data_IF_660915233283
#
_entry.id   IF_660915233283
#
_cell.length_a   1.000
_cell.length_b   1.000
_cell.length_c   1.000
_cell.angle_alpha   90.00
_cell.angle_beta   90.00
_cell.angle_gamma   90.00
#
_symmetry.space_group_name_H-M   'P 1'
#
loop_
_entity.id
_entity.type
_entity.pdbx_description
1 polymer ?
#
# COMPACT_ATOMS: atom_id res chain seq x y z
N UNK A 1 -38.30 -26.03 -1.10
CA UNK A 1 -36.27 -25.81 -0.64
C UNK A 1 -35.91 -26.80 -0.79
N UNK A 2 -34.78 -27.01 -1.35
CA UNK A 2 -33.83 -27.81 -1.79
C UNK A 2 -32.89 -28.31 -0.63
N UNK A 3 -32.80 -29.64 -0.57
CA UNK A 3 -31.90 -30.67 0.38
C UNK A 3 -30.68 -29.28 0.75
N UNK A 4 -30.18 -28.50 0.00
CA UNK A 4 -28.94 -28.03 0.37
C UNK A 4 -29.17 -26.89 0.96
N UNK A 5 -30.25 -26.21 0.73
CA UNK A 5 -30.92 -24.74 1.54
C UNK A 5 -31.03 -25.73 3.11
N UNK A 6 -31.63 -26.62 3.36
CA UNK A 6 -32.24 -26.78 4.54
C UNK A 6 -30.70 -27.23 5.02
N UNK A 7 -29.13 -27.31 4.69
CA UNK A 7 -28.17 -28.12 5.26
C UNK A 7 -27.62 -26.67 5.80
N UNK A 8 -27.82 -26.02 4.91
CA UNK A 8 -27.12 -24.14 5.17
C UNK A 8 -28.00 -23.41 6.52
N UNK A 9 -29.39 -23.44 6.08
CA UNK A 9 -30.43 -22.79 7.34
C UNK A 9 -29.65 -23.81 8.94
N UNK A 10 -29.60 -25.40 8.60
CA UNK A 10 -29.30 -25.94 9.76
C UNK A 10 -27.77 -25.60 10.33
N UNK A 11 -26.84 -25.25 9.45
CA UNK A 11 -25.49 -25.28 9.80
C UNK A 11 -25.44 -23.67 10.45
N UNK A 12 -26.17 -22.57 9.83
CA UNK A 12 -26.77 -21.24 10.47
C UNK A 12 -27.14 -21.31 11.62
N UNK A 13 -28.21 -21.87 11.79
CA UNK A 13 -29.07 -21.67 13.13
C UNK A 13 -28.36 -22.39 14.31
N UNK A 14 -27.10 -23.93 13.77
CA UNK A 14 -26.31 -24.09 15.16
C UNK A 14 -25.11 -23.74 15.30
N UNK A 15 -24.94 -23.03 14.39
CA UNK A 15 -23.98 -21.52 15.12
C UNK A 15 -23.95 -20.59 15.46
N UNK A 16 -25.35 -20.13 15.78
CA UNK A 16 -25.88 -19.00 15.60
C UNK A 16 -25.88 -17.77 15.13
N UNK A 17 -24.94 -18.10 13.62
CA UNK A 17 -24.93 -16.76 12.93
C UNK A 17 -24.49 -17.11 11.32
N UNK A 18 -24.70 -16.39 10.56
CA UNK A 18 -24.56 -16.24 8.99
C UNK A 18 -23.15 -16.75 8.59
N UNK A 19 -22.19 -17.99 8.75
CA UNK A 19 -21.17 -18.37 8.03
C UNK A 19 -21.49 -19.21 6.73
N UNK A 20 -22.63 -19.83 6.59
CA UNK A 20 -22.58 -20.61 5.34
C UNK A 20 -23.65 -19.81 4.58
N UNK A 21 -23.49 -19.72 3.03
CA UNK A 21 -24.30 -19.30 1.95
C UNK A 21 -23.90 -19.28 0.58
N UNK A 22 -24.60 -19.68 -0.25
CA UNK A 22 -24.40 -19.50 -1.67
C UNK A 22 -23.46 -18.89 -2.06
N UNK A 23 -22.83 -19.27 -2.85
CA UNK A 23 -21.39 -17.97 -3.46
C UNK A 23 -22.20 -16.68 -4.12
N UNK A 24 -23.13 -17.16 -4.60
CA UNK A 24 -24.30 -16.36 -5.08
C UNK A 24 -24.63 -14.63 -4.31
N UNK A 25 -24.85 -15.44 -2.92
CA UNK A 25 -25.56 -14.84 -1.51
C UNK A 25 -24.26 -14.13 -1.12
N UNK A 26 -23.19 -14.76 -1.46
CA UNK A 26 -21.99 -13.84 -0.51
C UNK A 26 -21.72 -12.47 -0.96
N UNK A 27 -22.78 -11.74 -0.68
CA UNK A 27 -22.76 -10.61 -1.03
C UNK A 27 -21.63 -9.48 -0.24
N UNK A 28 -20.87 -9.70 0.96
CA UNK A 28 -20.13 -9.43 1.93
C UNK A 28 -19.04 -10.22 1.64
N UNK A 29 -18.19 -10.38 0.65
CA UNK A 29 -17.55 -10.81 0.08
C UNK A 29 -16.61 -10.28 -1.02
N UNK A 30 -15.98 -9.37 -0.94
CA UNK A 30 -15.33 -8.36 -1.67
C UNK A 30 -14.30 -7.15 -1.54
N UNK A 31 -13.84 -6.95 -1.92
CA UNK A 31 -12.63 -5.47 -1.36
C UNK A 31 -13.08 -4.24 -2.70
N UNK A 32 -13.15 -2.88 -1.69
CA UNK A 32 -12.83 -2.04 -2.32
C UNK A 32 -11.13 -1.51 -2.37
N UNK A 33 -10.79 -0.56 -2.83
CA UNK A 33 -9.32 -0.11 -3.38
C UNK A 33 -9.11 1.36 -2.80
N UNK A 34 -7.90 1.38 -2.01
CA UNK A 34 -7.60 2.82 -1.31
C UNK A 34 -6.05 2.89 -2.25
N UNK A 35 -6.16 4.04 -2.76
CA UNK A 35 -5.16 4.55 -3.45
C UNK A 35 -3.78 5.13 -2.44
N UNK A 36 -2.41 4.61 -3.15
CA UNK A 36 -1.34 4.87 -2.64
C UNK A 36 -0.65 5.60 -2.98
N UNK A 37 -1.23 6.81 -3.25
CA UNK A 37 -1.29 8.20 -3.54
C UNK A 37 -0.37 8.26 -5.15
N UNK A 38 0.02 7.37 -5.80
CA UNK A 38 1.11 6.70 -7.22
C UNK A 38 -0.09 5.97 -7.89
N UNK A 39 -0.44 6.98 -8.97
CA UNK A 39 -0.99 6.06 -9.71
C UNK A 39 -0.69 5.13 -10.25
N UNK A 40 1.21 4.94 -11.19
CA UNK A 40 1.25 4.00 -11.29
C UNK A 40 1.73 2.73 -10.53
N UNK A 41 1.94 2.85 -8.80
CA UNK A 41 1.87 2.13 -8.07
C UNK A 41 0.38 1.40 -7.74
N UNK A 42 -0.61 2.37 -7.74
CA UNK A 42 -2.11 1.76 -7.82
C UNK A 42 -2.40 0.85 -8.74
N UNK A 43 -2.22 1.06 -10.36
CA UNK A 43 -2.09 0.31 -11.38
C UNK A 43 -1.24 -0.69 -11.08
N UNK A 44 0.02 -1.15 -10.78
CA UNK A 44 0.69 -2.78 -10.46
C UNK A 44 0.05 -3.53 -9.08
N UNK A 45 -0.75 -2.43 -8.01
CA UNK A 45 -1.42 -3.16 -7.33
C UNK A 45 -2.56 -3.94 -7.68
N UNK A 46 -3.59 -2.93 -8.55
CA UNK A 46 -4.52 -3.21 -9.30
C UNK A 46 -5.65 -2.77 -9.11
N UNK A 47 -6.63 -2.65 -9.87
CA UNK A 47 -8.30 -2.20 -10.00
C UNK A 47 -9.42 -3.77 -9.67
N UNK A 48 -10.62 -3.04 -9.05
CA UNK A 48 -11.77 -3.39 -9.36
C UNK A 48 -12.85 -3.42 -10.02
N UNK A 49 -12.54 -1.66 -10.58
CA UNK A 49 -12.99 -1.71 -11.83
C UNK A 49 -12.21 -0.51 -12.33
N UNK A 50 -12.74 0.24 -13.51
CA UNK A 50 -12.16 1.54 -14.23
C UNK A 50 -11.95 2.62 -13.09
N UNK A 51 -12.72 2.92 -12.26
CA UNK A 51 -12.72 4.12 -11.63
C UNK A 51 -11.82 3.54 -9.94
N UNK A 52 -11.41 2.47 -9.26
CA UNK A 52 -11.25 1.87 -8.08
C UNK A 52 -9.67 1.29 -8.27
N UNK A 53 -8.38 1.84 -8.24
CA UNK A 53 -7.40 1.15 -8.19
C UNK A 53 -6.48 1.35 -6.80
N UNK A 54 -5.47 0.54 -6.53
CA UNK A 54 -4.59 0.63 -5.61
C UNK A 54 -4.85 -0.31 -4.56
N UNK A 55 -4.43 -0.19 -3.41
CA UNK A 55 -4.21 -1.62 -2.22
C UNK A 55 -5.78 -2.01 -1.60
N UNK A 56 -6.07 -3.32 -1.73
CA UNK A 56 -7.66 -3.39 -1.50
C UNK A 56 -7.79 -3.73 0.09
N UNK A 57 -8.77 -3.48 0.38
CA UNK A 57 -9.57 -3.54 1.86
C UNK A 57 -9.97 -5.09 1.75
N UNK A 58 -10.32 -5.27 3.35
CA UNK A 58 -10.13 -7.13 3.77
C UNK A 58 -9.14 -7.74 3.33
N UNK A 59 -7.65 -7.40 3.19
CA UNK A 59 -6.51 -7.77 2.48
C UNK A 59 -5.65 -7.40 3.15
N UNK A 60 -4.23 -8.58 3.21
CA UNK A 60 -3.03 -8.12 4.04
C UNK A 60 -2.21 -7.15 2.58
N UNK A 61 -1.74 -6.09 2.16
CA UNK A 61 -0.79 -5.86 1.55
C UNK A 61 0.13 -5.30 2.28
N UNK A 62 1.88 -6.41 1.54
CA UNK A 62 3.12 -5.89 2.68
C UNK A 62 3.90 -5.32 1.19
N UNK A 63 4.42 -3.51 2.12
CA UNK A 63 5.56 -3.20 1.28
C UNK A 63 6.84 -3.26 2.16
N UNK A 64 7.83 -3.73 1.50
CA UNK A 64 9.10 -4.02 2.15
C UNK A 64 10.06 -4.01 1.38
N UNK A 65 11.68 -3.18 2.02
CA UNK A 65 12.33 -3.05 1.31
C UNK A 65 13.42 -2.48 2.30
N UNK A 66 14.18 -1.33 1.78
CA UNK A 66 15.95 -0.60 2.50
C UNK A 66 15.02 0.55 3.25
N UNK A 67 15.75 0.91 3.98
CA UNK A 67 15.42 2.03 4.91
C UNK A 67 15.20 3.35 3.74
N UNK A 68 14.33 4.13 4.49
CA UNK A 68 14.30 5.22 3.39
C UNK A 68 14.13 4.91 1.86
N UNK A 69 13.60 3.84 1.62
CA UNK A 69 12.58 3.67 0.02
C UNK A 69 11.34 4.21 0.28
N UNK A 70 10.89 5.23 1.21
CA UNK A 70 9.52 5.14 0.87
C UNK A 70 8.17 5.23 1.33
N UNK A 71 8.35 3.72 1.83
CA UNK A 71 7.39 2.72 2.55
C UNK A 71 6.19 3.62 3.55
N UNK A 72 7.30 4.04 4.52
CA UNK A 72 6.03 5.20 5.28
C UNK A 72 4.97 6.31 4.62
N UNK A 73 5.84 6.92 3.95
CA UNK A 73 5.01 8.05 3.20
C UNK A 73 3.92 7.39 1.75
N UNK A 74 3.92 6.13 1.44
CA UNK A 74 3.17 5.27 1.22
C UNK A 74 1.88 5.00 2.18
N UNK A 75 2.44 4.45 3.06
CA UNK A 75 1.15 4.25 3.97
C UNK A 75 0.38 5.00 4.12
N UNK A 76 1.31 6.46 4.55
CA UNK A 76 0.53 7.76 4.91
C UNK A 76 -0.36 8.10 3.95
N UNK A 77 -0.17 7.82 2.45
CA UNK A 77 -0.78 8.20 1.54
C UNK A 77 -2.02 7.40 1.35
N UNK A 78 -1.97 6.19 1.75
CA UNK A 78 -3.05 5.07 2.23
C UNK A 78 -4.18 5.44 3.12
N UNK A 79 -3.44 6.03 4.45
CA UNK A 79 -4.23 6.63 5.30
C UNK A 79 -5.30 7.49 4.89
N UNK A 80 -4.65 8.62 3.94
CA UNK A 80 -5.11 9.94 3.34
C UNK A 80 -6.23 9.44 2.94
N UNK A 81 -6.24 8.42 1.36
CA UNK A 81 -6.80 7.78 0.98
C UNK A 81 -8.34 6.89 1.90
N UNK A 82 -8.05 7.09 2.97
CA UNK A 82 -9.42 6.19 3.43
C UNK A 82 -10.05 7.60 4.13
N UNK A 83 -9.12 8.28 4.55
CA UNK A 83 -9.85 9.81 5.21
C UNK A 83 -10.28 9.96 4.68
N UNK A 84 -9.94 10.26 3.17
CA UNK A 84 -10.73 10.82 1.73
C UNK A 84 -11.92 10.20 1.62
N UNK A 85 -12.08 9.11 1.93
CA UNK A 85 -13.27 8.32 1.80
C UNK A 85 -14.28 8.07 3.31
N UNK A 86 -14.13 9.13 4.04
CA UNK A 86 -14.91 9.52 5.12
C UNK A 86 -14.55 8.36 5.89
N UNK A 87 -13.44 7.56 6.20
CA UNK A 87 -13.67 6.63 7.12
C UNK A 87 -11.87 6.78 8.54
N UNK A 88 -11.79 6.24 9.27
CA UNK A 88 -10.20 6.63 10.04
C UNK A 88 -9.66 6.15 10.08
N UNK A 89 -7.84 6.18 9.77
CA UNK A 89 -6.78 5.48 10.01
C UNK A 89 -6.53 4.90 10.87
N UNK A 90 -5.68 3.91 11.13
CA UNK A 90 -5.24 3.32 12.21
C UNK A 90 -3.57 2.89 11.92
N UNK A 91 -2.71 3.27 12.78
CA UNK A 91 -1.31 3.16 12.54
C UNK A 91 -0.52 3.00 13.89
N UNK A 92 -0.77 1.35 13.81
CA UNK A 92 0.25 0.66 14.97
C UNK A 92 2.09 0.44 14.80
N UNK A 93 2.37 1.52 15.58
CA UNK A 93 3.75 1.53 15.66
C UNK A 93 4.48 0.64 16.97
N UNK A 94 5.09 -0.40 16.30
CA UNK A 94 6.04 -1.52 16.67
C UNK A 94 8.17 -0.30 17.13
N UNK A 95 8.09 0.32 15.67
CA UNK A 95 9.56 1.09 15.68
C UNK A 95 9.69 1.96 16.55
N UNK A 96 9.03 2.66 17.12
CA UNK A 96 8.77 4.08 18.06
C UNK A 96 9.35 4.83 17.11
N UNK A 97 9.22 4.80 15.80
CA UNK A 97 9.51 6.40 15.33
C UNK A 97 8.46 6.98 14.49
N UNK A 98 8.29 8.11 14.61
CA UNK A 98 6.27 8.84 14.03
C UNK A 98 7.08 10.64 14.21
N UNK A 99 6.79 10.92 13.63
CA UNK A 99 6.68 12.41 13.17
C UNK A 99 5.20 13.15 12.76
N UNK A 100 4.31 13.65 13.53
CA UNK A 100 3.17 13.81 13.50
C UNK A 100 3.00 15.00 12.07
N UNK A 101 4.38 16.02 11.99
CA UNK A 101 4.40 17.18 11.24
C UNK A 101 4.69 16.52 9.75
N UNK A 102 5.82 15.35 9.23
CA UNK A 102 5.22 14.60 8.51
C UNK A 102 4.50 14.18 8.19
N UNK A 103 3.26 13.45 8.48
CA UNK A 103 2.24 13.28 8.63
C UNK A 103 1.02 14.17 7.90
N UNK A 104 1.20 14.60 8.60
CA UNK A 104 0.18 16.68 8.13
C UNK A 104 1.01 16.90 6.74
N UNK A 105 2.06 17.00 6.57
CA UNK A 105 2.19 17.60 5.14
C UNK A 105 2.18 16.30 4.13
N UNK A 106 1.57 15.12 4.65
CA UNK A 106 1.39 14.61 3.35
C UNK A 106 -0.21 14.75 3.23
N UNK A 107 -1.03 15.04 4.78
CA UNK A 107 -2.36 15.33 4.34
C UNK A 107 -2.92 14.80 5.27
N UNK A 108 -2.20 13.90 5.83
CA UNK A 108 -2.95 13.16 6.90
C UNK A 108 -3.75 13.78 7.87
N UNK A 109 -5.03 13.83 8.50
CA UNK A 109 -5.79 13.99 9.39
C UNK A 109 -5.51 13.50 10.45
N UNK A 110 -5.24 14.18 11.67
CA UNK A 110 -4.52 13.62 12.78
C UNK A 110 -6.08 13.49 13.91
N UNK A 111 -6.76 13.72 13.30
CA UNK A 111 -7.88 13.95 14.24
C UNK A 111 -8.85 12.78 14.08
N UNK A 112 -8.70 12.20 12.69
CA UNK A 112 -9.05 11.07 11.97
C UNK A 112 -7.94 9.65 12.02
N UNK A 113 -6.96 10.24 12.35
CA UNK A 113 -6.25 8.94 12.80
C UNK A 113 -6.07 8.35 14.44
N UNK A 114 -6.08 6.83 14.27
CA UNK A 114 -6.17 6.40 15.45
C UNK A 114 -4.69 5.86 15.40
N UNK A 115 -3.78 6.37 16.50
CA UNK A 115 -2.38 5.97 16.91
C UNK A 115 -2.15 5.04 18.09
N UNK A 116 -1.66 4.20 18.26
CA UNK A 116 -1.04 2.59 18.99
C UNK A 116 0.39 2.42 18.88
N UNK A 117 1.31 2.52 20.23
CA UNK A 117 2.26 2.36 20.50
C UNK A 117 1.92 1.38 21.35
N UNK A 118 2.72 0.02 20.78
CA UNK A 118 2.70 -1.05 21.28
C UNK A 118 4.03 -1.60 21.41
N UNK A 119 4.32 -2.47 22.50
CA UNK A 119 5.58 -2.92 22.77
C UNK A 119 5.89 -4.49 22.38
N UNK A 120 4.68 -5.12 21.88
CA UNK A 120 5.51 -6.78 22.46
C UNK A 120 4.08 -7.12 20.69
N UNK A 121 4.50 -8.33 20.50
CA UNK A 121 3.77 -8.88 18.98
C UNK A 121 2.52 -9.44 19.98
N UNK A 122 2.44 -9.76 21.34
CA UNK A 122 0.93 -9.60 21.76
C UNK A 122 0.26 -8.70 21.76
N UNK A 123 0.69 -7.42 22.31
CA UNK A 123 0.17 -6.19 22.38
C UNK A 123 -0.26 -5.54 20.79
N UNK A 124 -0.03 -6.26 20.03
CA UNK A 124 0.06 -5.79 18.58
C UNK A 124 -0.85 -6.35 18.03
N UNK A 125 -0.89 -7.95 18.59
CA UNK A 125 -1.99 -9.15 17.87
C UNK A 125 -3.63 -8.45 18.57
N UNK A 126 -3.79 -7.93 19.56
CA UNK A 126 -5.09 -7.78 20.32
C UNK A 126 -5.54 -6.54 19.83
N UNK A 127 -4.52 -5.34 19.65
CA UNK A 127 -5.13 -3.69 18.96
C UNK A 127 -5.34 -4.21 17.22
N UNK A 128 -4.24 -4.96 16.61
CA UNK A 128 -5.10 -5.06 15.30
C UNK A 128 -6.57 -6.07 15.51
N UNK A 129 -6.45 -6.72 15.79
CA UNK A 129 -7.69 -7.06 15.90
C UNK A 129 -8.57 -6.30 16.13
N UNK A 130 -8.90 -5.98 17.61
CA UNK A 130 -10.03 -4.75 17.51
C UNK A 130 -10.41 -3.81 16.60
N UNK A 131 -9.09 -3.25 15.94
CA UNK A 131 -9.31 -2.07 14.68
C UNK A 131 -9.62 -2.99 13.38
N UNK A 132 -9.44 -4.38 13.33
CA UNK A 132 -10.25 -4.78 12.12
C UNK A 132 -11.38 -5.13 12.06
N UNK A 133 -11.92 -5.60 13.38
CA UNK A 133 -13.35 -5.79 13.75
C UNK A 133 -14.47 -4.84 14.15
N UNK A 134 -13.52 -2.73 13.82
CA UNK A 134 -14.53 -2.39 14.22
C UNK A 134 -14.54 -1.64 12.68
N UNK A 135 -16.29 -1.18 12.79
CA UNK A 135 -16.59 -0.39 11.98
C UNK A 135 -15.89 1.17 11.82
N UNK A 136 -16.06 1.63 10.48
CA UNK A 136 -15.36 2.70 10.36
C UNK A 136 -13.65 3.07 10.47
N UNK A 137 -13.20 1.94 10.72
CA UNK A 137 -11.75 1.94 10.43
C UNK A 137 -11.59 1.52 8.92
N UNK A 138 -11.11 2.74 8.07
CA UNK A 138 -10.67 1.75 6.67
C UNK A 138 -9.04 1.48 6.31
N UNK A 139 -8.48 1.55 7.30
CA UNK A 139 -6.78 1.17 7.16
C UNK A 139 -6.29 0.88 8.55
N UNK A 140 -5.16 -0.25 8.49
CA UNK A 140 -4.65 -0.87 9.58
C UNK A 140 -3.25 -0.22 9.11
N UNK A 141 -2.20 0.52 9.32
CA UNK A 141 -0.93 0.19 9.36
C UNK A 141 -0.18 -0.60 10.10
N UNK A 142 0.78 -1.37 10.13
CA UNK A 142 1.55 -1.71 11.20
C UNK A 142 2.83 -1.81 10.52
N UNK A 143 3.76 -0.81 11.49
CA UNK A 143 5.27 -0.27 11.20
C UNK A 143 6.09 -0.48 12.40
N UNK A 144 7.11 -1.45 12.35
CA UNK A 144 7.21 -2.18 11.72
C UNK A 144 6.97 -4.05 11.86
N UNK A 145 7.19 -5.10 11.11
CA UNK A 145 6.76 -6.54 11.33
C UNK A 145 8.29 -7.17 11.85
N UNK A 146 9.67 -6.12 11.27
CA UNK A 146 10.85 -6.64 11.64
C UNK A 146 11.27 -5.92 12.84
N UNK A 147 10.64 -5.31 13.72
CA UNK A 147 10.95 -5.34 14.74
C UNK A 147 9.77 -5.27 15.99
N UNK A 148 9.01 -6.37 15.32
CA UNK A 148 8.20 -7.15 17.01
C UNK A 148 9.04 -8.36 17.43
N UNK A 149 8.80 -7.96 18.75
CA UNK A 149 9.49 -8.92 19.85
C UNK A 149 8.32 -9.94 20.41
N UNK A 150 8.33 -10.95 20.53
CA UNK A 150 8.03 -11.37 22.22
C UNK A 150 7.72 -11.08 23.03
N UNK A 151 6.89 -10.99 23.73
CA UNK A 151 6.57 -10.60 25.51
C UNK A 151 7.69 -11.53 25.92
N UNK A 152 7.65 -12.59 25.87
CA UNK A 152 8.88 -13.51 26.86
C UNK A 152 10.60 -12.97 26.05
N UNK A 153 10.50 -12.43 24.98
CA UNK A 153 11.67 -12.09 25.07
C UNK A 153 11.94 -11.06 25.50
N UNK A 154 11.19 -9.68 25.73
CA UNK A 154 11.61 -8.70 26.58
C UNK A 154 11.26 -9.02 28.17
N UNK A 155 11.01 -9.75 28.65
CA UNK A 155 11.13 -10.26 30.01
C UNK A 155 12.05 -11.13 30.14
N UNK A 156 12.77 -11.53 29.16
CA UNK A 156 14.37 -12.52 29.71
C UNK A 156 14.97 -11.56 29.95
N UNK A 157 15.70 -11.74 31.02
CA UNK A 157 16.75 -10.42 31.73
C UNK A 157 18.22 -11.19 30.60
N UNK A 158 18.65 -9.58 30.18
CA UNK A 158 19.76 -9.34 29.23
C UNK A 158 21.22 -10.49 29.68
N UNK A 159 21.20 -10.74 31.01
CA UNK A 159 22.03 -11.82 31.39
C UNK A 159 21.50 -13.37 31.42
N UNK A 160 20.67 -13.91 30.27
CA UNK A 160 20.23 -14.94 29.59
C UNK A 160 20.13 -15.22 28.40
N UNK A 161 21.33 -15.59 28.04
CA UNK A 161 21.41 -15.53 26.18
C UNK A 161 20.84 -16.74 25.66
N UNK A 162 19.74 -17.18 26.01
CA UNK A 162 19.24 -18.11 25.17
C UNK A 162 17.99 -17.60 24.67
N UNK A 163 17.91 -16.81 24.09
CA UNK A 163 16.83 -16.42 22.68
C UNK A 163 17.18 -17.58 22.49
N UNK A 164 15.66 -18.45 21.96
CA UNK A 164 15.62 -19.51 20.97
C UNK A 164 15.30 -19.03 19.70
N UNK A 165 16.38 -19.65 18.52
CA UNK A 165 15.52 -19.03 17.58
C UNK A 165 14.15 -19.78 16.73
N UNK A 166 13.92 -18.64 16.34
CA UNK A 166 12.50 -18.99 15.36
C UNK A 166 11.07 -18.08 16.34
N UNK A 167 11.66 -17.32 17.14
CA UNK A 167 10.46 -16.69 18.30
C UNK A 167 9.79 -15.23 17.50
N UNK A 168 10.55 -14.48 16.63
CA UNK A 168 9.95 -13.63 15.56
C UNK A 168 8.46 -14.03 14.65
N UNK A 169 9.69 -15.33 13.80
CA UNK A 169 8.59 -15.50 13.15
C UNK A 169 7.56 -16.34 13.40
N UNK A 170 7.19 -16.96 15.04
CA UNK A 170 5.87 -17.78 15.06
C UNK A 170 5.34 -16.43 15.45
N UNK A 171 5.62 -15.35 16.67
CA UNK A 171 5.07 -14.33 17.01
C UNK A 171 4.62 -13.23 15.72
N UNK A 172 4.69 -13.22 14.80
CA UNK A 172 4.07 -12.56 13.41
C UNK A 172 3.42 -13.67 12.38
N UNK A 173 3.59 -14.75 12.72
CA UNK A 173 2.36 -15.81 12.51
C UNK A 173 1.21 -15.61 13.45
N UNK A 174 1.34 -15.57 14.14
CA UNK A 174 0.18 -15.73 15.40
C UNK A 174 -0.72 -14.37 15.03
N UNK A 175 -0.22 -13.47 15.32
CA UNK A 175 -0.43 -12.10 14.93
C UNK A 175 -1.60 -12.09 13.18
N UNK A 176 -0.88 -12.53 12.02
CA UNK A 176 -1.32 -12.66 10.87
C UNK A 176 -2.65 -13.69 11.19
N UNK A 177 -2.19 -14.91 11.50
CA UNK A 177 -3.92 -15.64 11.90
C UNK A 177 -5.26 -15.12 12.38
N UNK A 178 -4.49 -13.96 13.28
CA UNK A 178 -5.73 -13.08 14.43
C UNK A 178 -6.20 -12.12 13.34
N UNK A 179 -5.50 -11.57 12.37
CA UNK A 179 -6.05 -10.54 11.43
C UNK A 179 -6.93 -11.50 10.44
N UNK A 180 -6.23 -12.60 10.00
CA UNK A 180 -7.57 -13.55 9.19
C UNK A 180 -8.72 -14.08 9.89
N UNK A 181 -8.63 -14.21 11.23
CA UNK A 181 -10.12 -14.24 12.42
C UNK A 181 -10.58 -13.28 12.18
N UNK A 182 -10.19 -11.68 12.56
CA UNK A 182 -10.68 -10.10 12.84
C UNK A 182 -11.41 -10.16 11.46
N UNK A 183 -11.20 -10.46 9.81
CA UNK A 183 -11.73 -10.27 8.84
C UNK A 183 -12.60 -11.62 8.59
N UNK A 184 -12.76 -12.88 9.40
CA UNK A 184 -13.98 -13.26 9.64
C UNK A 184 -15.08 -13.32 10.80
N UNK A 185 -15.15 -12.03 11.58
CA UNK A 185 -16.56 -11.55 11.99
C UNK A 185 -17.07 -10.90 11.44
N UNK A 186 -16.98 -10.43 10.17
CA UNK A 186 -17.78 -9.83 9.09
C UNK A 186 -18.77 -10.57 8.21
N UNK A 187 -19.54 -10.46 8.54
CA UNK A 187 -20.98 -11.08 7.83
C UNK A 187 -20.79 -10.87 6.09
N UNK A 188 -20.92 -12.11 6.19
CA UNK A 188 -20.48 -12.57 4.38
C UNK A 188 -21.80 -12.35 3.60
N UNK A 189 -23.35 -12.38 4.06
CA UNK A 189 -24.57 -11.90 3.17
C UNK A 189 -24.87 -10.47 3.46
N UNK A 190 -23.93 -9.76 4.20
CA UNK A 190 -23.95 -8.23 3.95
C UNK A 190 -23.09 -7.60 3.18
N UNK A 191 -23.39 -6.90 2.22
CA UNK A 191 -22.65 -6.05 1.28
C UNK A 191 -21.91 -5.00 1.59
N UNK A 192 -22.50 -4.48 2.83
CA UNK A 192 -21.80 -3.35 3.63
C UNK A 192 -20.59 -3.64 4.25
N UNK A 193 -20.35 -5.05 4.20
CA UNK A 193 -19.36 -5.69 4.76
C UNK A 193 -17.81 -5.45 4.16
N UNK A 194 -18.05 -5.04 2.36
CA UNK A 194 -17.14 -4.74 1.94
C UNK A 194 -16.55 -3.66 1.72
N UNK A 195 -17.32 -2.53 2.11
CA UNK A 195 -17.26 -1.04 2.59
C UNK A 195 -16.68 -0.67 3.86
N UNK A 196 -16.64 -1.77 4.68
CA UNK A 196 -16.43 -1.62 6.26
C UNK A 196 -15.34 -2.32 6.76
N UNK A 197 -14.99 -3.32 6.17
CA UNK A 197 -13.44 -4.03 6.51
C UNK A 197 -12.07 -2.97 5.88
N UNK A 198 -11.37 -3.22 7.02
CA UNK A 198 -10.17 -2.28 6.42
C UNK A 198 -9.07 -3.18 5.52
N UNK A 199 -8.39 -1.70 4.75
CA UNK A 199 -7.16 -2.77 4.37
C UNK A 199 -6.09 -2.81 5.65
N UNK A 200 -5.39 -3.94 5.37
CA UNK A 200 -3.83 -3.99 6.33
C UNK A 200 -2.38 -4.27 5.37
N UNK A 201 -1.50 -2.80 6.37
CA UNK A 201 -0.66 -2.77 5.32
C UNK A 201 0.30 -3.36 6.16
N UNK A 202 1.12 -3.99 5.55
CA UNK A 202 2.44 -4.20 6.66
C UNK A 202 3.79 -3.55 6.20
N UNK A 203 4.14 -2.76 6.90
CA UNK A 203 5.63 -2.44 6.53
C UNK A 203 6.77 -3.22 7.34
N UNK A 204 7.71 -3.36 6.85
CA UNK A 204 8.75 -4.23 6.88
C UNK A 204 9.91 -4.17 6.24
N UNK A 205 11.23 -4.69 6.64
CA UNK A 205 12.54 -3.97 6.46
C UNK A 205 12.90 -5.50 5.41
N UNK A 206 14.04 -4.86 4.49
CA UNK A 206 14.64 -5.89 3.65
C UNK A 206 15.92 -6.12 4.74
N UNK A 207 16.11 -7.56 4.98
CA UNK A 207 17.52 -8.07 5.18
C UNK A 207 17.96 -9.04 4.39
N UNK A 208 19.56 -9.09 4.43
CA UNK A 208 20.28 -10.10 3.72
C UNK A 208 20.52 -11.30 4.99
N UNK A 209 20.34 -12.60 3.75
CA UNK A 209 21.41 -14.16 4.59
C UNK A 209 23.07 -13.77 4.26
N UNK A 210 23.36 -13.82 5.37
CA UNK A 210 24.56 -14.47 4.89
C UNK A 210 24.91 -15.96 4.43
N UNK A 211 25.81 -15.53 3.13
CA UNK A 211 26.00 -17.37 2.59
C UNK A 211 25.30 -17.47 2.00
N UNK A 212 23.83 -16.71 1.26
CA UNK A 212 22.79 -17.58 0.59
C UNK A 212 23.58 -17.54 -0.55
N UNK A 213 23.45 -18.39 -1.43
CA UNK A 213 23.54 -18.72 -3.12
C UNK A 213 22.40 -18.11 -4.05
N UNK A 214 22.11 -17.01 -4.79
CA UNK A 214 21.60 -16.61 -5.32
C UNK A 214 21.04 -15.24 -4.67
N UNK A 215 19.48 -15.06 -4.35
CA UNK A 215 19.20 -13.52 -4.20
C UNK A 215 19.56 -13.61 -2.62
N UNK A 216 20.11 -13.11 -2.18
CA UNK A 216 20.37 -12.94 -0.53
C UNK A 216 18.88 -12.25 0.04
N UNK A 217 18.38 -11.36 -0.53
CA UNK A 217 17.39 -10.58 0.23
C UNK A 217 16.14 -11.01 0.27
N UNK A 218 15.32 -10.85 1.83
CA UNK A 218 14.05 -11.60 2.07
C UNK A 218 13.65 -10.44 3.41
N UNK A 219 12.18 -10.75 3.16
CA UNK A 219 11.59 -9.71 4.31
C UNK A 219 11.06 -10.49 5.59
N UNK A 220 11.64 -10.02 6.78
CA UNK A 220 11.89 -10.87 7.74
C UNK A 220 10.20 -11.31 8.39
N UNK A 221 10.02 -12.11 9.57
CA UNK A 221 8.56 -12.36 9.65
C UNK A 221 7.92 -13.81 9.07
N UNK A 222 8.72 -14.57 8.47
CA UNK A 222 8.57 -15.96 8.11
C UNK A 222 7.61 -16.40 6.77
N UNK A 223 7.54 -17.13 6.61
CA UNK A 223 6.61 -17.97 5.22
C UNK A 223 5.00 -17.60 5.43
N UNK A 224 4.92 -17.98 6.79
CA UNK A 224 2.96 -17.71 7.28
C UNK A 224 2.41 -15.86 6.36
N UNK A 225 3.49 -14.78 6.73
CA UNK A 225 2.79 -13.71 6.84
C UNK A 225 3.29 -13.62 4.84
N UNK A 226 3.65 -14.44 4.48
CA UNK A 226 4.32 -13.95 3.13
C UNK A 226 3.01 -15.24 2.30
N UNK A 227 2.24 -16.08 3.08
CA UNK A 227 1.25 -16.44 2.19
C UNK A 227 0.33 -16.18 2.40
N UNK A 228 -0.10 -15.38 3.55
CA UNK A 228 -1.19 -14.71 3.96
C UNK A 228 -1.49 -13.24 3.00
N UNK A 229 -0.35 -12.49 3.28
CA UNK A 229 0.01 -11.25 1.95
C UNK A 229 -0.68 -11.61 0.89
N UNK A 230 -2.11 -10.67 0.36
CA UNK A 230 -2.39 -10.80 -0.92
C UNK A 230 -1.19 -9.70 -2.03
N UNK A 231 -0.96 -9.11 -1.75
CA UNK A 231 -0.01 -8.29 -2.88
C UNK A 231 1.15 -7.82 -1.80
N UNK A 232 2.54 -8.47 -2.33
CA UNK A 232 3.67 -7.72 -2.15
C UNK A 232 4.60 -6.92 -2.89
N UNK A 233 4.63 -6.11 -2.77
CA UNK A 233 5.62 -4.96 -2.95
C UNK A 233 6.96 -4.48 -2.25
N UNK A 234 8.02 -4.85 -3.28
CA UNK A 234 9.15 -4.63 -3.07
C UNK A 234 9.63 -3.35 -3.15
N UNK A 235 9.99 -2.20 -2.69
CA UNK A 235 10.39 -1.08 -2.36
C UNK A 235 11.91 -0.74 -2.41
N UNK A 236 12.68 0.14 -3.64
CA UNK A 236 13.68 0.34 -3.20
C UNK A 236 14.54 1.57 -3.93
N UNK A 237 15.31 2.15 -3.38
CA UNK A 237 15.79 3.60 -3.71
C UNK A 237 16.29 3.42 -5.03
N UNK A 238 15.76 4.72 -6.01
CA UNK A 238 16.76 4.58 -7.43
C UNK A 238 17.55 5.79 -7.41
N UNK A 239 17.48 6.70 -8.48
CA UNK A 239 18.60 8.04 -8.32
C UNK A 239 17.88 8.61 -7.60
N UNK A 240 19.07 9.90 -6.89
CA UNK A 240 18.60 10.74 -6.12
C UNK A 240 18.43 12.47 -7.02
N UNK A 241 17.57 12.63 -7.57
CA UNK A 241 17.46 14.25 -8.32
C UNK A 241 18.30 15.55 -7.43
N UNK A 242 18.88 16.15 -8.10
CA UNK A 242 19.71 17.47 -7.01
C UNK A 242 19.17 18.57 -7.91
N UNK A 243 18.95 19.75 -7.16
CA UNK A 243 18.93 20.74 -7.62
C UNK A 243 20.13 21.39 -8.58
N UNK A 244 20.93 20.90 -8.92
CA UNK A 244 22.14 20.60 -10.10
C UNK A 244 22.41 19.71 -10.00
N UNK A 245 22.35 19.31 -11.38
CA UNK A 245 22.40 17.81 -11.91
C UNK A 245 24.13 17.35 -11.87
N UNK A 246 24.88 18.18 -11.91
CA UNK A 246 25.95 18.35 -12.25
C UNK A 246 27.48 18.20 -11.32
N UNK A 247 26.55 18.76 -10.39
CA UNK A 247 27.10 18.88 -8.80
C UNK A 247 26.48 18.27 -7.69
N UNK A 248 27.30 16.88 -7.43
CA UNK A 248 27.23 15.96 -6.46
C UNK A 248 26.95 16.94 -4.74
N UNK A 249 27.40 17.56 -4.74
CA UNK A 249 26.85 18.01 -3.71
C UNK A 249 25.76 18.79 -3.46
N UNK A 250 25.79 19.36 -4.38
CA UNK A 250 24.43 20.03 -4.28
C UNK A 250 23.02 19.14 -3.77
N UNK A 251 22.24 20.17 -2.93
CA UNK A 251 21.33 19.05 -2.30
C UNK A 251 20.19 18.13 -3.02
N UNK A 252 19.77 17.07 -2.86
CA UNK A 252 19.09 16.31 -3.32
C UNK A 252 17.31 17.02 -2.79
N UNK A 253 16.62 17.27 -4.31
CA UNK A 253 15.30 17.63 -3.72
C UNK A 253 14.19 16.59 -4.34
N UNK A 254 14.62 15.46 -4.75
CA UNK A 254 13.45 14.12 -4.72
C UNK A 254 14.26 13.03 -4.80
N UNK A 255 13.66 12.04 -5.25
CA UNK A 255 14.34 10.36 -5.21
C UNK A 255 13.48 9.99 -6.13
N UNK A 256 14.18 9.12 -7.00
CA UNK A 256 12.91 7.88 -7.55
C UNK A 256 13.19 6.82 -6.82
N UNK A 257 12.04 6.62 -6.23
CA UNK A 257 11.56 4.89 -5.74
C UNK A 257 10.84 4.12 -6.92
N UNK A 258 11.62 2.91 -7.06
CA UNK A 258 11.32 1.71 -7.78
C UNK A 258 10.40 0.97 -6.92
N UNK A 259 9.32 0.18 -7.29
CA UNK A 259 8.48 -0.47 -7.00
C UNK A 259 8.24 -1.76 -7.87
N UNK A 260 8.54 -3.26 -7.40
CA UNK A 260 8.07 -4.48 -7.90
C UNK A 260 7.21 -5.04 -7.01
N UNK A 261 5.92 -5.76 -7.65
CA UNK A 261 4.69 -6.39 -7.01
C UNK A 261 5.47 -7.94 -7.14
N UNK A 262 6.12 -8.46 -6.28
CA UNK A 262 6.36 -9.69 -6.54
C UNK A 262 5.38 -11.02 -5.93
N UNK A 263 4.29 -10.65 -5.70
CA UNK A 263 3.00 -11.43 -5.68
C UNK A 263 1.66 -10.40 -5.22
N UNK A 264 1.25 -10.85 -6.53
CA UNK A 264 -0.61 -10.39 -6.33
C UNK A 264 -1.34 -11.41 -6.64
N UNK A 265 -2.60 -11.39 -5.93
CA UNK A 265 -3.91 -12.93 -5.82
C UNK A 265 -4.65 -11.69 -6.09
N UNK A 266 -5.17 -10.89 -6.15
CA UNK A 266 -6.15 -10.19 -6.86
C UNK A 266 -6.03 -9.26 -8.33
N UNK A 267 -4.57 -9.08 -8.81
CA UNK A 267 -4.34 -8.73 -10.07
C UNK A 267 -3.27 -9.76 -10.83
N UNK A 268 -2.51 -8.70 -11.80
CA UNK A 268 -1.43 -9.47 -11.86
C UNK A 268 0.25 -9.51 -11.39
N UNK A 269 0.43 -10.20 -11.21
CA UNK A 269 1.97 -9.96 -10.27
C UNK A 269 3.02 -10.10 -11.31
N UNK A 270 3.83 -9.45 -10.65
CA UNK A 270 5.53 -9.52 -11.52
C UNK A 270 5.70 -7.93 -11.92
N UNK A 271 4.25 -7.37 -11.86
CA UNK A 271 4.65 -5.68 -12.68
C UNK A 271 5.75 -4.90 -11.89
N UNK A 272 6.35 -4.18 -12.44
CA UNK A 272 7.24 -2.65 -11.63
C UNK A 272 6.98 -1.32 -12.09
N UNK A 273 7.09 -0.76 -11.36
CA UNK A 273 7.16 0.77 -11.74
C UNK A 273 7.80 1.65 -10.75
N UNK A 274 8.24 2.54 -11.30
CA UNK A 274 9.08 4.02 -11.09
C UNK A 274 8.06 4.97 -10.50
N UNK A 275 8.67 5.92 -9.35
CA UNK A 275 7.84 7.16 -8.89
C UNK A 275 9.03 8.37 -8.64
N UNK A 276 8.52 9.47 -8.40
CA UNK A 276 9.32 10.64 -8.20
C UNK A 276 8.50 10.99 -7.27
N UNK A 277 9.29 11.04 -5.74
CA UNK A 277 9.37 11.09 -4.50
C UNK A 277 9.79 12.33 -4.08
N UNK A 278 9.26 13.92 -3.95
CA UNK A 278 10.22 15.49 -2.99
C UNK A 278 10.29 14.75 -1.76
N UNK A 279 11.66 15.04 -1.72
CA UNK A 279 12.21 14.91 -0.14
C UNK A 279 12.41 16.27 0.13
N UNK A 280 12.19 17.27 -0.54
CA UNK A 280 11.98 18.99 -0.27
C UNK A 280 11.66 19.60 -0.68
N UNK A 281 11.02 20.63 -0.37
CA UNK A 281 9.92 21.78 -1.10
C UNK A 281 10.87 22.37 -2.35
N UNK A 282 10.29 22.38 -3.08
CA UNK A 282 10.90 22.89 -4.64
C UNK A 282 9.98 23.46 -5.29
N UNK A 283 10.63 24.95 -5.77
CA UNK A 283 9.85 24.51 -7.54
C UNK A 283 10.82 24.73 -8.79
N UNK A 284 10.26 23.45 -9.52
CA UNK A 284 10.68 23.22 -10.63
C UNK A 284 9.99 24.04 -11.98
N UNK A 285 10.81 24.41 -12.63
CA UNK A 285 9.81 24.97 -13.80
C UNK A 285 8.47 26.04 -13.65
N UNK A 286 8.56 26.74 -12.36
CA UNK A 286 7.11 27.28 -12.29
C UNK A 286 6.77 26.67 -11.05
N UNK A 287 6.45 25.09 -11.36
CA UNK A 287 5.38 24.25 -10.60
C UNK A 287 6.10 23.85 -8.99
N UNK A 288 5.57 24.29 -7.67
CA UNK A 288 5.69 24.01 -6.89
C UNK A 288 5.74 22.65 -6.29
N UNK A 289 6.41 22.11 -5.22
CA UNK A 289 6.53 20.72 -5.28
C UNK A 289 6.90 20.26 -3.53
N UNK A 290 5.96 20.05 -2.95
CA UNK A 290 6.10 19.80 -1.48
C UNK A 290 6.75 18.55 -0.89
N UNK A 291 7.80 18.45 -0.33
CA UNK A 291 8.48 17.06 0.23
C UNK A 291 7.41 16.25 0.94
N UNK A 292 7.35 15.21 0.45
CA UNK A 292 6.40 14.07 0.59
C UNK A 292 5.75 14.07 -0.39
N UNK A 293 5.21 14.46 -1.24
CA UNK A 293 4.50 14.79 -2.96
C UNK A 293 5.17 13.74 -3.40
N UNK A 294 4.44 12.95 -4.83
CA UNK A 294 4.43 11.99 -5.58
C UNK A 294 4.41 12.42 -6.47
N UNK A 295 5.39 12.78 -7.47
CA UNK A 295 4.97 13.84 -8.52
C UNK A 295 3.99 13.22 -9.73
N UNK A 296 2.51 13.86 -9.74
CA UNK A 296 1.41 13.20 -10.08
C UNK A 296 1.79 13.51 -11.95
N UNK A 297 2.00 14.11 -12.11
CA UNK A 297 2.30 14.92 -13.59
C UNK A 297 3.50 14.06 -14.63
N UNK A 298 4.38 13.85 -13.58
CA UNK A 298 5.25 12.65 -13.92
C UNK A 298 4.97 11.33 -14.40
N UNK A 299 4.22 10.93 -13.81
CA UNK A 299 3.47 9.86 -13.63
C UNK A 299 2.23 9.85 -14.81
N UNK A 300 1.43 10.80 -14.79
CA UNK A 300 0.18 10.86 -16.05
C UNK A 300 1.32 11.01 -17.50
N UNK A 301 2.43 11.58 -17.98
CA UNK A 301 3.30 11.51 -18.50
C UNK A 301 3.86 10.24 -19.46
N UNK A 302 4.06 9.42 -17.72
CA UNK A 302 5.18 8.25 -18.80
C UNK A 302 4.26 7.63 -18.73
N UNK A 303 3.14 7.20 -17.73
CA UNK A 303 1.94 5.94 -17.85
C UNK A 303 1.32 6.41 -19.46
N UNK A 304 1.42 8.01 -19.54
CA UNK A 304 0.78 8.27 -21.22
C UNK A 304 1.27 7.59 -22.27
N UNK A 305 2.88 7.98 -22.14
CA UNK A 305 3.99 6.99 -23.42
C UNK A 305 3.80 5.71 -23.17
N UNK A 306 3.84 5.28 -22.15
CA UNK A 306 3.21 3.69 -21.99
C UNK A 306 2.46 2.59 -22.57
N UNK A 307 1.15 3.69 -22.49
CA UNK A 307 0.13 3.21 -22.67
C UNK A 307 -0.37 3.60 -24.67
N UNK A 308 0.73 4.43 -24.74
CA UNK A 308 0.28 4.98 -26.47
C UNK A 308 -0.49 6.14 -26.46
N UNK A 309 -0.82 6.49 -25.55
CA UNK A 309 -2.25 7.71 -25.48
C UNK A 309 -1.46 9.20 -25.96
N UNK A 310 0.01 9.42 -25.28
CA UNK A 310 1.09 10.64 -25.88
C UNK A 310 1.84 9.67 -27.15
N UNK A 311 1.60 10.86 -28.25
CA UNK A 311 2.34 10.73 -29.44
C UNK A 311 3.81 11.43 -29.03
N UNK A 312 4.48 10.65 -29.42
CA UNK A 312 6.10 11.08 -29.34
C UNK A 312 6.73 10.75 -31.26
N UNK A 313 7.01 12.18 -31.21
CA UNK A 313 7.89 12.31 -32.67
C UNK A 313 9.25 13.05 -32.64
N UNK A 314 9.93 12.37 -32.24
CA UNK A 314 11.39 13.15 -32.17
C UNK A 314 11.39 13.66 -30.74
N UNK A 315 11.71 14.90 -30.72
CA UNK A 315 11.81 15.91 -29.61
C UNK A 315 10.13 16.31 -29.29
N UNK A 316 9.21 15.94 -30.16
CA UNK A 316 8.18 16.93 -29.82
C UNK A 316 7.33 16.00 -28.82
N UNK A 317 6.17 16.07 -28.06
CA UNK A 317 5.20 15.53 -27.50
C UNK A 317 3.98 15.76 -27.49
N UNK A 318 3.04 15.00 -28.00
CA UNK A 318 1.47 15.59 -28.56
C UNK A 318 0.38 15.02 -27.47
N UNK A 319 -0.44 15.52 -27.10
CA UNK A 319 -1.53 14.81 -26.60
C UNK A 319 -2.69 16.16 -26.34
N UNK A 320 -3.84 16.35 -26.66
CA UNK A 320 -4.71 16.80 -27.24
C UNK A 320 -4.03 18.34 -27.66
N UNK A 321 -4.62 19.23 -26.80
CA UNK A 321 -4.34 20.84 -27.58
C UNK A 321 -2.67 20.48 -27.25
N UNK A 322 -2.06 20.10 -26.66
CA UNK A 322 -0.74 19.82 -26.32
C UNK A 322 -0.04 19.60 -27.35
N UNK A 323 0.90 20.33 -27.59
CA UNK A 323 2.29 20.04 -28.74
C UNK A 323 3.42 20.76 -28.64
N UNK A 324 4.34 19.98 -27.75
CA UNK A 324 5.41 21.19 -27.28
C UNK A 324 6.85 20.04 -27.60
N UNK A 325 8.06 20.62 -27.29
CA UNK A 325 9.42 20.06 -27.86
C UNK A 325 9.77 19.79 -26.53
N UNK A 326 10.46 18.70 -26.23
CA UNK A 326 10.75 18.27 -24.94
C UNK A 326 10.02 18.24 -23.83
N UNK A 327 10.33 16.90 -23.30
CA UNK A 327 9.51 16.19 -22.02
C UNK A 327 9.17 17.05 -20.67
N UNK A 328 10.00 17.38 -20.61
CA UNK A 328 9.93 18.44 -19.03
C UNK A 328 9.25 19.86 -19.63
N UNK A 329 8.61 20.48 -20.77
CA UNK A 329 8.13 21.45 -21.32
C UNK A 329 6.40 20.79 -21.40
N UNK A 330 6.42 19.51 -22.15
CA UNK A 330 4.92 18.34 -22.13
C UNK A 330 4.80 18.99 -20.54
N UNK A 331 5.40 18.70 -19.43
CA UNK A 331 5.01 18.18 -18.11
C UNK A 331 4.46 19.18 -17.83
N UNK A 332 4.93 20.26 -17.48
CA UNK A 332 4.40 21.88 -17.72
C UNK A 332 3.65 22.55 -18.27
N UNK A 333 3.44 22.10 -19.23
CA UNK A 333 2.09 22.25 -20.12
C UNK A 333 0.79 21.18 -19.71
N UNK A 334 1.08 20.49 -19.41
CA UNK A 334 0.04 19.40 -18.90
C UNK A 334 -0.34 19.55 -17.65
N UNK A 335 0.33 19.91 -16.84
CA UNK A 335 0.57 20.78 -15.22
C UNK A 335 -0.20 21.95 -15.36
N UNK A 336 -0.52 22.88 -16.20
CA UNK A 336 -1.16 24.27 -16.47
C UNK A 336 -2.51 23.76 -17.12
N UNK A 337 -3.07 22.24 -17.82
CA UNK A 337 -4.24 22.47 -18.09
C UNK A 337 -4.71 21.38 -17.58
N UNK A 338 -5.55 21.11 -16.45
CA UNK A 338 -6.12 20.44 -15.33
C UNK A 338 -7.22 19.83 -16.37
N UNK A 339 -7.57 20.01 -17.58
CA UNK A 339 -8.71 19.34 -17.86
C UNK A 339 -7.92 18.24 -18.64
N UNK A 340 -6.79 18.55 -19.20
CA UNK A 340 -6.32 17.39 -19.91
C UNK A 340 -5.33 16.80 -19.56
N UNK A 341 -5.12 17.17 -18.11
CA UNK A 341 -4.77 16.04 -17.32
C UNK A 341 -5.28 14.83 -16.60
N UNK A 342 -6.85 15.64 -16.14
CA UNK A 342 -7.96 14.76 -15.49
C UNK A 342 -8.34 13.71 -16.60
N UNK A 343 -8.49 13.88 -17.74
CA UNK A 343 -8.77 13.42 -19.11
C UNK A 343 -7.87 12.41 -19.65
N UNK A 344 -6.43 12.79 -19.33
CA UNK A 344 -5.34 11.53 -19.54
C UNK A 344 -5.24 10.47 -18.74
N UNK A 345 -5.77 10.92 -17.34
CA UNK A 345 -5.80 9.77 -16.10
C UNK A 345 -6.76 9.04 -16.17
N UNK A 346 -8.15 9.26 -16.71
CA UNK A 346 -9.28 8.43 -16.74
C UNK A 346 -9.26 7.40 -18.36
N UNK A 347 -8.29 8.50 -19.45
CA UNK A 347 -8.17 7.26 -20.34
C UNK A 347 -6.54 6.34 -20.30
N UNK A 348 -5.56 6.65 -18.93
CA UNK A 348 -5.35 6.03 -18.61
C UNK A 348 -5.30 4.88 -17.76
N UNK A 349 -6.36 4.89 -16.98
CA UNK A 349 -6.66 3.65 -16.09
C UNK A 349 -8.23 2.78 -17.30
N UNK A 350 -8.55 3.10 -17.63
CA UNK A 350 -9.20 2.42 -18.65
C UNK A 350 -8.49 2.00 -19.53
N UNK A 351 -7.02 2.20 -20.12
CA UNK A 351 -6.17 1.48 -20.86
C UNK A 351 -5.61 0.54 -20.07
N UNK A 352 -5.39 0.70 -18.62
CA UNK A 352 -5.12 -0.56 -17.60
C UNK A 352 -6.09 -1.26 -17.81
N UNK A 353 -7.09 -1.28 -17.31
CA UNK A 353 -8.22 -2.11 -17.08
C UNK A 353 -8.30 -3.18 -18.45
N UNK A 354 -8.67 -2.73 -19.27
CA UNK A 354 -8.29 -3.21 -20.75
C UNK A 354 -7.72 -4.26 -20.62
N UNK A 355 -6.18 -3.89 -20.37
CA UNK A 355 -5.24 -4.77 -20.60
C UNK A 355 -4.75 -5.81 -19.23
N UNK A 356 -6.04 -5.80 -18.34
CA UNK A 356 -6.00 -6.34 -16.54
C UNK A 356 -4.52 -6.38 -16.47
N UNK A 357 -3.53 -5.52 -16.91
CA UNK A 357 -2.62 -5.96 -16.42
C UNK A 357 -1.20 -6.87 -17.09
N UNK A 358 -1.90 -6.97 -18.46
CA UNK A 358 -0.53 -7.76 -19.54
C UNK A 358 -0.21 -6.58 -19.80
#
# INVERSE_FOLDING_TARGET
MNSIDKIIDKINKDLGNTLVVRAAQAQGIGYRRLSTGSLSLDIICGGNSEYEWGVPTGRITEFWGVEGSGKTTIALNIIKSAQDKGSCGAFVNVEGAWDNSWAERIGVDLDKLIFARVPSAETAESVLYELIATPGVGVVVLDSIAMMTSQSELETDTKKKNVQPGTQPRAVNRVVRHIASAFNTWPIDDPNSIDGQPAVIFLNQLREKIGAYGNPEYSPGGKGKDHQASIRVQMSKGELHRVNKENKSSPAVAMTIKARCNKNKVWAPFQTTEMLLYIRDVKKKGVPHNAGEIDQIDQLAMLGLHYGLIDRRGSVYEYDQISVAGFDAFKAELFNFDAAAGQLKDEILEAAWEKKGL
#
